data_IF_984896627993
#
_entry.id   IF_984896627993
#
_cell.length_a   1.000
_cell.length_b   1.000
_cell.length_c   1.000
_cell.angle_alpha   90.00
_cell.angle_beta   90.00
_cell.angle_gamma   90.00
#
_symmetry.space_group_name_H-M   'P 1'
#
loop_
_entity.id
_entity.type
_entity.pdbx_description
1 polymer ?
#
# COMPACT_ATOMS: atom_id res chain seq x y z
N UNK A 1 -6.82 -8.58 -15.18
CA UNK A 1 -7.25 -7.90 -14.07
C UNK A 1 -7.31 -7.92 -12.72
N UNK A 2 -6.58 -7.93 -12.02
CA UNK A 2 -6.75 -8.28 -10.53
C UNK A 2 -8.36 -7.09 -10.09
N UNK A 3 -9.67 -7.92 -10.14
CA UNK A 3 -10.25 -6.77 -9.12
C UNK A 3 -10.23 -6.92 -7.77
N UNK A 4 -9.13 -6.58 -7.04
CA UNK A 4 -8.70 -6.39 -5.41
C UNK A 4 -7.76 -5.43 -5.18
N UNK A 5 -7.57 -5.10 -4.17
CA UNK A 5 -6.27 -3.84 -3.67
C UNK A 5 -5.06 -4.79 -3.90
N UNK A 6 -4.55 -4.13 -4.32
CA UNK A 6 -2.92 -4.21 -4.64
C UNK A 6 -1.81 -3.81 -3.71
N UNK A 7 -0.46 -4.77 -3.45
CA UNK A 7 0.35 -4.07 -3.17
C UNK A 7 0.66 -2.39 -3.25
N UNK A 8 0.37 -2.07 -4.81
CA UNK A 8 0.99 -0.97 -5.02
C UNK A 8 -0.20 0.19 -4.51
N UNK A 9 -1.61 -0.13 -3.83
CA UNK A 9 -2.44 0.74 -3.58
C UNK A 9 -1.88 2.27 -2.85
N UNK A 10 -0.57 1.95 -1.75
CA UNK A 10 0.12 2.94 -1.32
C UNK A 10 0.26 4.21 -2.19
N UNK A 11 0.57 4.14 -3.46
CA UNK A 11 1.33 5.31 -4.05
C UNK A 11 0.10 5.82 -4.52
N UNK A 12 -1.44 5.25 -4.32
CA UNK A 12 -2.40 6.09 -4.99
C UNK A 12 -3.18 6.54 -3.76
N UNK A 13 -2.72 6.24 -2.25
CA UNK A 13 -3.51 6.25 -1.34
C UNK A 13 -2.60 8.05 -1.16
N UNK A 14 -1.16 8.01 -1.01
CA UNK A 14 -0.36 9.53 -0.95
C UNK A 14 -0.90 10.49 -1.66
N UNK A 15 -0.72 10.24 -2.95
CA UNK A 15 -0.91 11.51 -3.93
C UNK A 15 -2.23 11.64 -3.91
N UNK A 16 -3.51 10.89 -3.07
CA UNK A 16 -4.63 11.42 -3.77
C UNK A 16 -5.20 11.74 -1.98
N UNK A 17 -4.80 11.52 -1.16
CA UNK A 17 -5.25 11.62 0.94
C UNK A 17 -6.45 11.29 0.85
N UNK A 18 -6.56 10.02 -0.20
CA UNK A 18 -7.98 8.88 0.05
C UNK A 18 -7.15 7.68 0.97
N UNK A 19 -7.83 7.46 1.83
CA UNK A 19 -7.62 6.01 2.66
C UNK A 19 -8.36 5.19 1.65
N UNK A 20 -7.63 4.59 0.78
CA UNK A 20 -8.46 3.24 -0.24
C UNK A 20 -9.12 2.12 0.67
N UNK A 21 -8.58 1.61 1.68
CA UNK A 21 -8.74 0.39 2.40
C UNK A 21 -9.68 0.94 3.01
N UNK A 22 -9.96 2.00 4.30
CA UNK A 22 -10.56 2.30 5.17
C UNK A 22 -12.10 2.63 4.18
N UNK A 23 -12.09 3.42 2.60
CA UNK A 23 -13.20 3.72 2.06
C UNK A 23 -14.16 2.31 1.27
N UNK A 24 -12.97 0.84 1.13
CA UNK A 24 -13.58 -0.13 0.73
C UNK A 24 -14.45 -0.69 1.95
N UNK A 25 -13.76 -0.33 3.04
CA UNK A 25 -14.47 -1.19 4.36
C UNK A 25 -15.87 -0.60 4.72
N UNK A 26 -15.65 0.81 4.36
CA UNK A 26 -17.05 2.05 4.59
C UNK A 26 -17.93 1.60 3.49
N UNK A 27 -17.83 1.20 2.11
CA UNK A 27 -18.51 1.14 1.28
C UNK A 27 -19.39 -0.55 1.48
N UNK A 28 -18.84 -1.58 2.19
CA UNK A 28 -19.13 -2.54 2.50
C UNK A 28 -20.00 -2.83 3.71
N UNK A 29 -19.98 -1.24 4.39
CA UNK A 29 -21.10 -1.33 5.55
C UNK A 29 -21.86 -0.61 5.22
N UNK A 30 -22.20 -0.24 3.83
CA UNK A 30 -23.24 0.38 3.24
C UNK A 30 -23.43 1.75 2.95
N UNK A 31 -22.06 2.79 3.49
CA UNK A 31 -22.08 4.19 2.94
C UNK A 31 -21.95 4.28 1.47
N UNK A 32 -22.43 5.68 1.10
CA UNK A 32 -22.17 5.85 -0.45
C UNK A 32 -20.63 6.39 -0.62
N UNK A 33 -20.30 6.68 -1.83
CA UNK A 33 -18.93 7.31 -1.96
C UNK A 33 -19.14 9.26 -1.55
N UNK A 34 -20.55 9.31 -1.44
CA UNK A 34 -20.60 11.03 -1.32
C UNK A 34 -21.30 10.87 -0.01
N UNK A 35 -20.77 10.30 1.03
CA UNK A 35 -21.99 10.58 2.41
C UNK A 35 -20.67 10.70 3.28
N UNK A 36 -20.84 11.50 4.02
CA UNK A 36 -20.15 12.59 4.63
C UNK A 36 -18.47 11.70 5.34
N UNK A 37 -18.62 9.97 5.45
CA UNK A 37 -17.62 9.34 5.82
C UNK A 37 -16.76 8.88 5.33
N UNK A 38 -16.59 9.42 3.67
CA UNK A 38 -16.12 8.83 2.07
C UNK A 38 -16.07 10.28 1.62
N UNK A 39 -17.11 11.00 1.59
CA UNK A 39 -17.07 12.12 1.13
C UNK A 39 -16.22 12.58 -0.29
N UNK A 40 -16.81 11.83 -1.56
CA UNK A 40 -16.42 11.54 -2.37
C UNK A 40 -17.56 12.01 -3.27
N UNK A 41 -17.38 13.21 -4.07
CA UNK A 41 -19.07 13.61 -4.52
C UNK A 41 -18.95 13.20 -6.24
N UNK A 42 -18.00 13.42 -6.78
CA UNK A 42 -17.79 13.33 -8.15
C UNK A 42 -16.13 12.90 -8.30
N UNK A 43 -15.75 12.30 -9.58
CA UNK A 43 -14.49 12.28 -9.55
C UNK A 43 -13.19 14.02 -9.68
N UNK A 44 -13.89 15.12 -9.66
CA UNK A 44 -13.21 15.68 -9.70
C UNK A 44 -12.84 16.07 -8.12
N UNK A 45 -13.34 15.37 -7.02
CA UNK A 45 -12.69 15.88 -5.88
C UNK A 45 -11.86 14.45 -5.85
N UNK A 46 -11.13 13.54 -6.98
CA UNK A 46 -10.20 13.23 -6.47
C UNK A 46 -9.30 14.05 -7.43
N UNK A 47 -8.45 14.66 -6.56
CA UNK A 47 -7.49 15.46 -6.73
C UNK A 47 -6.17 14.71 -6.79
N UNK A 48 -5.50 14.39 -7.47
CA UNK A 48 -3.39 14.10 -7.82
C UNK A 48 -2.56 15.47 -7.01
N UNK A 49 -1.83 15.33 -5.83
CA UNK A 49 -1.03 16.13 -5.65
C UNK A 49 0.76 15.44 -5.48
N UNK A 50 1.54 16.40 -5.56
CA UNK A 50 2.69 15.89 -5.50
C UNK A 50 3.02 14.53 -6.06
N UNK A 51 4.17 13.67 -5.91
CA UNK A 51 4.36 12.74 -6.29
C UNK A 51 4.69 11.68 -5.25
N UNK A 52 4.83 10.22 -5.56
CA UNK A 52 5.32 8.85 -4.69
C UNK A 52 5.67 7.93 -5.56
N UNK A 53 7.03 6.92 -4.55
CA UNK A 53 7.03 6.24 -5.28
C UNK A 53 7.18 5.00 -4.14
N UNK A 54 6.84 3.52 -4.71
CA UNK A 54 6.88 2.47 -3.94
C UNK A 54 7.56 1.64 -4.29
N UNK A 55 8.70 0.98 -3.20
CA UNK A 55 9.82 0.15 -3.66
C UNK A 55 8.93 -1.09 -2.81
N UNK A 56 9.00 -2.43 -3.78
CA UNK A 56 8.82 -3.70 -3.31
C UNK A 56 9.64 -4.47 -2.84
N UNK A 57 10.51 -4.01 -1.76
CA UNK A 57 11.04 -5.25 -1.34
C UNK A 57 11.07 -6.84 -0.44
N UNK A 58 11.62 -7.66 -1.54
CA UNK A 58 11.31 -9.10 -1.22
C UNK A 58 13.08 -9.87 -1.05
N UNK A 59 12.70 -10.77 -0.45
CA UNK A 59 13.87 -12.04 -0.41
C UNK A 59 13.78 -12.61 -1.88
N UNK A 60 14.74 -13.01 -2.54
CA UNK A 60 14.74 -14.12 -3.66
C UNK A 60 15.97 -14.91 -3.69
N UNK A 61 16.28 -15.70 -4.30
CA UNK A 61 17.47 -16.50 -4.31
C UNK A 61 17.63 -16.74 -5.88
N UNK A 62 18.78 -16.20 -5.77
CA UNK A 62 19.18 -16.08 -7.41
C UNK A 62 20.26 -17.38 -8.05
N UNK A 63 20.54 -18.19 -7.10
CA UNK A 63 20.62 -19.38 -7.63
C UNK A 63 19.54 -20.49 -7.70
N UNK A 64 18.54 -20.01 -6.83
CA UNK A 64 17.01 -20.73 -7.64
C UNK A 64 16.70 -20.05 -8.50
N UNK A 65 16.67 -19.24 -10.26
CA UNK A 65 16.03 -18.75 -10.45
C UNK A 65 15.01 -17.63 -10.11
N UNK A 66 15.62 -16.92 -8.77
CA UNK A 66 15.20 -16.14 -8.00
C UNK A 66 13.45 -16.50 -7.23
N UNK A 67 13.23 -18.01 -6.98
CA UNK A 67 12.25 -17.90 -6.29
C UNK A 67 12.26 -17.34 -4.94
N UNK A 68 10.95 -16.88 -4.24
CA UNK A 68 10.93 -16.25 -2.92
C UNK A 68 11.55 -17.58 -1.78
N UNK A 69 12.63 -16.50 -1.65
CA UNK A 69 13.88 -17.25 -0.11
C UNK A 69 12.85 -17.13 1.01
N UNK A 70 12.24 -18.12 1.76
CA UNK A 70 11.89 -18.32 2.91
C UNK A 70 13.03 -18.45 4.46
N UNK A 71 13.96 -18.52 4.10
CA UNK A 71 14.89 -18.36 4.93
C UNK A 71 15.27 -17.51 5.85
N UNK A 72 16.05 -17.87 7.21
CA UNK A 72 15.97 -16.98 8.12
C UNK A 72 16.68 -15.63 7.50
N UNK A 73 16.43 -14.45 7.69
CA UNK A 73 16.79 -13.09 7.52
C UNK A 73 17.72 -12.97 9.01
N UNK A 74 18.86 -12.63 8.44
CA UNK A 74 20.05 -12.33 9.24
C UNK A 74 19.99 -10.75 9.68
N UNK A 75 19.52 -9.83 9.12
CA UNK A 75 19.54 -8.51 8.76
C UNK A 75 18.45 -7.97 8.10
N UNK A 76 18.18 -7.40 9.19
CA UNK A 76 16.33 -6.52 9.11
C UNK A 76 16.49 -5.20 9.35
N UNK A 77 16.56 -3.95 8.60
CA UNK A 77 16.85 -2.36 8.73
C UNK A 77 16.01 -2.15 7.95
N UNK A 78 14.49 -1.22 7.75
CA UNK A 78 13.82 -0.16 6.98
C UNK A 78 14.04 1.23 7.69
N UNK A 79 14.53 2.51 6.48
CA UNK A 79 14.20 3.31 6.95
C UNK A 79 12.97 4.41 7.48
N UNK A 80 13.29 5.15 8.58
CA UNK A 80 11.76 5.85 8.09
C UNK A 80 12.34 7.38 8.53
N UNK A 81 10.82 8.24 8.70
CA UNK A 81 11.16 9.63 9.24
C UNK A 81 9.55 10.51 7.93
N UNK A 82 9.29 11.24 8.46
CA UNK A 82 8.58 12.19 7.68
C UNK A 82 8.63 11.84 5.57
N UNK A 83 7.91 11.41 5.41
CA UNK A 83 7.21 11.13 3.89
C UNK A 83 8.03 9.92 3.65
N UNK A 84 7.81 8.75 4.64
CA UNK A 84 7.91 7.81 4.56
C UNK A 84 6.88 6.63 4.79
N UNK A 85 6.67 5.65 4.27
CA UNK A 85 5.07 4.67 4.85
C UNK A 85 5.90 3.50 4.82
N UNK A 86 5.74 2.89 5.80
CA UNK A 86 6.15 1.04 5.35
C UNK A 86 5.09 0.20 5.90
N UNK A 87 4.46 -0.42 4.87
CA UNK A 87 3.95 -1.72 4.69
C UNK A 87 4.81 -3.40 5.01
N UNK A 88 5.00 -3.27 6.20
CA UNK A 88 5.83 -4.60 6.61
C UNK A 88 5.19 -5.97 6.15
N UNK A 89 5.48 -7.14 6.08
CA UNK A 89 5.18 -8.45 5.64
C UNK A 89 5.65 -8.99 7.06
N UNK A 90 6.47 -10.25 6.62
CA UNK A 90 6.67 -11.00 7.92
C UNK A 90 8.36 -10.39 8.04
N UNK A 91 8.97 -9.63 8.00
CA UNK A 91 10.60 -9.21 7.83
C UNK A 91 10.39 -9.02 9.17
N UNK A 92 11.97 -9.50 9.71
CA UNK A 92 12.61 -9.36 11.49
C UNK A 92 13.80 -9.97 11.34
N UNK A 93 14.86 -9.29 11.68
CA UNK A 93 15.82 -9.64 12.04
C UNK A 93 16.00 -11.32 13.27
N UNK A 94 16.28 -12.13 12.88
CA UNK A 94 15.97 -13.43 13.80
C UNK A 94 17.18 -14.42 13.68
#
# INVERSE_FOLDING_TARGET
MNPRIQVEHTVSEVITGIDIVQAQILIAEGYALDSKAINIKSQDDVKIRGAAIQCRITTEDPANSFAPDTGKIEFYSTGSGNGIRLDGGNGFTG
#
